data_IF_748932516101
#
_entry.id   IF_748932516101
#
_cell.length_a   1.000
_cell.length_b   1.000
_cell.length_c   1.000
_cell.angle_alpha   90.00
_cell.angle_beta   90.00
_cell.angle_gamma   90.00
#
_symmetry.space_group_name_H-M   'P 1'
#
loop_
_entity.id
_entity.type
_entity.pdbx_description
1 polymer ?
#
# COMPACT_ATOMS: atom_id res chain seq x y z
N UNK A 1 27.72 -15.61 20.62
CA UNK A 1 26.47 -15.72 19.66
C UNK A 1 26.04 -14.36 18.68
N UNK A 2 27.00 -14.41 17.24
CA UNK A 2 26.60 -13.31 16.54
C UNK A 2 25.25 -12.77 16.16
N UNK A 3 25.23 -11.45 16.69
CA UNK A 3 24.12 -11.24 16.07
C UNK A 3 23.93 -10.95 14.27
N UNK A 4 24.95 -11.13 13.47
CA UNK A 4 25.02 -11.11 12.44
C UNK A 4 23.71 -12.14 11.94
N UNK A 5 23.59 -13.50 12.36
CA UNK A 5 22.73 -14.51 12.29
C UNK A 5 21.63 -14.80 12.20
N UNK A 6 20.93 -13.12 12.78
CA UNK A 6 19.94 -13.47 13.40
C UNK A 6 18.86 -12.43 12.33
N UNK A 7 19.73 -12.17 11.63
CA UNK A 7 18.97 -11.47 10.49
C UNK A 7 19.51 -12.11 8.61
N UNK A 8 19.02 -13.16 8.42
CA UNK A 8 19.31 -13.61 7.11
C UNK A 8 19.36 -12.68 6.02
N UNK A 9 20.18 -12.63 5.15
CA UNK A 9 20.34 -11.89 3.60
C UNK A 9 19.08 -11.86 3.03
N UNK A 10 18.08 -13.15 2.88
CA UNK A 10 16.76 -13.01 2.70
C UNK A 10 15.44 -12.24 3.39
N UNK A 11 16.11 -12.00 4.93
CA UNK A 11 15.19 -11.18 5.93
C UNK A 11 15.51 -9.59 5.72
N UNK A 12 16.77 -9.50 5.70
CA UNK A 12 16.86 -7.91 4.89
C UNK A 12 16.59 -7.50 3.84
N UNK A 13 16.48 -8.23 2.39
CA UNK A 13 16.25 -7.78 1.23
C UNK A 13 14.68 -7.87 1.53
N UNK A 14 13.85 -8.62 1.99
CA UNK A 14 12.10 -8.46 2.27
C UNK A 14 11.75 -7.54 2.94
N UNK A 15 12.53 -7.20 4.52
CA UNK A 15 12.34 -6.44 5.09
C UNK A 15 12.82 -4.76 4.74
N UNK A 16 13.57 -4.71 3.74
CA UNK A 16 14.09 -3.29 3.01
C UNK A 16 13.28 -3.06 1.93
N UNK A 17 12.95 -4.20 1.40
CA UNK A 17 11.80 -3.58 0.34
C UNK A 17 10.34 -3.77 0.57
N UNK A 18 9.95 -4.27 1.51
CA UNK A 18 8.82 -4.02 1.98
C UNK A 18 8.93 -2.79 2.72
N UNK A 19 9.39 -2.36 3.32
CA UNK A 19 9.51 -1.10 4.18
C UNK A 19 9.66 0.52 3.02
N UNK A 20 10.56 0.32 1.77
CA UNK A 20 10.43 0.63 1.08
C UNK A 20 9.22 1.13 0.22
N UNK A 21 8.54 0.11 -0.55
CA UNK A 21 7.16 0.33 -0.91
C UNK A 21 6.24 0.30 0.16
N UNK A 22 6.40 -0.36 1.10
CA UNK A 22 5.35 0.30 2.29
C UNK A 22 5.06 1.46 2.79
N UNK A 23 5.74 2.50 2.83
CA UNK A 23 6.00 3.95 2.98
C UNK A 23 5.45 4.44 1.59
N UNK A 24 5.83 3.89 0.54
CA UNK A 24 5.44 4.64 -0.41
C UNK A 24 3.85 4.61 -0.47
N UNK A 25 2.98 2.69 -0.41
CA UNK A 25 1.77 2.84 -0.39
C UNK A 25 1.09 3.17 0.31
N UNK A 26 1.49 3.52 2.10
CA UNK A 26 1.22 5.25 2.62
C UNK A 26 0.09 5.90 2.28
N UNK A 27 1.43 6.52 1.55
CA UNK A 27 1.25 7.84 0.56
C UNK A 27 -0.05 7.86 -0.49
N UNK A 28 0.07 6.85 -1.24
CA UNK A 28 -0.87 6.13 -2.15
C UNK A 28 -2.42 5.98 -1.77
N UNK A 29 -1.89 5.25 -0.36
CA UNK A 29 -3.44 5.05 0.15
C UNK A 29 -4.04 6.34 0.65
N UNK A 30 -3.49 7.36 0.95
CA UNK A 30 -3.49 8.79 1.81
C UNK A 30 -4.51 9.25 0.42
N UNK A 31 -3.61 9.16 -0.37
CA UNK A 31 -3.85 10.18 -2.04
C UNK A 31 -5.23 9.69 -2.53
N UNK A 32 -5.33 8.09 -2.59
CA UNK A 32 -6.97 7.24 -2.92
C UNK A 32 -8.10 7.73 -2.08
N UNK A 33 -7.56 7.81 -0.84
CA UNK A 33 -8.78 8.53 0.26
C UNK A 33 -9.34 9.84 0.21
N UNK A 34 -8.29 10.54 -0.15
CA UNK A 34 -8.24 11.78 0.05
C UNK A 34 -8.97 12.26 -1.63
N UNK A 35 -8.98 11.60 -3.02
CA UNK A 35 -9.27 11.71 -4.04
C UNK A 35 -10.86 11.10 -3.97
N UNK A 36 -11.57 10.48 -3.42
CA UNK A 36 -12.92 10.56 -3.08
C UNK A 36 -13.77 12.01 -2.50
N UNK A 37 -14.97 12.09 -3.22
CA UNK A 37 -15.56 13.34 -2.86
C UNK A 37 -16.09 13.56 -1.39
N UNK A 38 -15.51 14.66 -1.03
CA UNK A 38 -16.21 15.26 0.74
C UNK A 38 -17.41 14.79 0.51
N UNK A 39 -18.45 15.68 -0.67
CA UNK A 39 -19.49 15.65 -0.51
C UNK A 39 -20.12 14.53 -0.33
N UNK A 40 -19.88 13.21 -1.10
CA UNK A 40 -20.08 11.58 -0.31
C UNK A 40 -20.27 11.78 1.30
N UNK A 41 -19.16 12.11 1.95
CA UNK A 41 -19.62 11.59 3.36
C UNK A 41 -20.84 12.71 4.32
N UNK A 42 -21.10 14.01 3.35
CA UNK A 42 -21.60 14.82 4.13
C UNK A 42 -23.12 14.61 3.88
N UNK A 43 -23.48 13.93 2.67
CA UNK A 43 -24.69 13.48 1.94
C UNK A 43 -25.30 11.90 3.11
N UNK A 44 -24.34 11.37 3.27
CA UNK A 44 -24.12 10.01 3.65
C UNK A 44 -24.75 10.62 5.44
N UNK A 45 -23.91 11.35 6.19
CA UNK A 45 -24.20 11.88 7.33
C UNK A 45 -25.45 12.42 7.31
N UNK A 46 -26.39 13.59 6.55
CA UNK A 46 -27.61 13.95 6.33
C UNK A 46 -28.56 13.22 6.07
N UNK A 47 -28.16 11.53 5.26
CA UNK A 47 -29.20 10.76 5.74
C UNK A 47 -29.39 10.06 6.96
N UNK A 48 -28.46 10.24 7.99
CA UNK A 48 -28.74 9.62 8.97
C UNK A 48 -27.77 8.27 9.27
N UNK A 49 -26.54 8.10 8.11
CA UNK A 49 -25.79 6.88 8.62
C UNK A 49 -25.00 7.85 8.79
N UNK A 50 -24.34 6.91 10.37
CA UNK A 50 -23.53 7.63 11.01
C UNK A 50 -21.73 6.92 10.27
N UNK A 51 -20.92 7.79 10.89
CA UNK A 51 -19.79 8.60 10.12
C UNK A 51 -18.75 6.90 10.24
N UNK A 52 -18.68 5.94 10.83
CA UNK A 52 -18.09 4.73 10.87
C UNK A 52 -18.65 4.11 9.66
N UNK A 53 -19.78 4.29 9.08
CA UNK A 53 -20.66 3.43 8.63
C UNK A 53 -20.87 3.74 6.96
N UNK A 54 -20.23 5.26 7.55
CA UNK A 54 -20.76 5.82 5.70
C UNK A 54 -19.13 5.75 5.25
N UNK A 55 -17.58 5.79 6.20
CA UNK A 55 -16.83 5.52 5.76
C UNK A 55 -16.17 4.33 5.35
N UNK A 56 -17.03 3.24 5.60
CA UNK A 56 -17.22 1.53 5.53
C UNK A 56 -17.55 0.94 4.85
N UNK A 57 -18.62 1.88 4.19
CA UNK A 57 -19.67 1.16 3.00
C UNK A 57 -19.54 2.57 1.92
N UNK A 58 -19.14 3.46 1.95
CA UNK A 58 -19.19 4.63 1.27
C UNK A 58 -17.67 4.68 0.77
N UNK A 59 -17.11 5.57 1.33
CA UNK A 59 -15.67 6.18 0.88
C UNK A 59 -14.67 5.58 0.80
N UNK A 60 -14.50 4.31 1.60
CA UNK A 60 -13.58 3.31 1.79
C UNK A 60 -13.50 2.24 0.14
N UNK A 61 -14.45 1.84 -0.28
CA UNK A 61 -14.65 1.04 -1.29
C UNK A 61 -14.26 1.81 -2.45
N UNK A 62 -14.89 3.27 -2.60
CA UNK A 62 -14.68 4.21 -3.80
C UNK A 62 -13.47 4.47 -3.97
N UNK A 63 -12.36 4.25 -2.43
CA UNK A 63 -10.71 4.39 -2.41
C UNK A 63 -10.20 3.42 -3.22
N UNK A 64 -10.76 2.31 -2.85
CA UNK A 64 -9.98 1.18 -2.89
C UNK A 64 -9.99 1.04 -4.62
N UNK A 65 -11.41 1.70 -5.35
CA UNK A 65 -11.72 1.48 -6.86
C UNK A 65 -10.61 2.33 -7.55
N UNK A 66 -10.70 3.88 -6.60
CA UNK A 66 -9.51 4.84 -7.42
C UNK A 66 -8.41 4.19 -7.56
N UNK A 67 -7.59 3.57 -6.36
CA UNK A 67 -6.38 3.24 -6.32
C UNK A 67 -5.82 1.62 -6.86
N UNK A 68 -7.43 1.14 -7.32
CA UNK A 68 -7.04 -0.42 -8.15
C UNK A 68 -5.90 -0.64 -9.41
N UNK A 69 -5.86 0.64 -10.41
CA UNK A 69 -5.05 0.70 -11.31
C UNK A 69 -3.60 0.96 -10.71
N UNK A 70 -3.61 1.95 -9.63
CA UNK A 70 -2.20 2.38 -9.43
C UNK A 70 -1.45 0.83 -8.45
N UNK A 71 -2.22 0.66 -7.43
CA UNK A 71 -1.76 -0.48 -6.34
C UNK A 71 -1.18 -1.43 -7.81
N UNK A 72 -1.50 -1.98 -8.26
CA UNK A 72 -1.70 -3.29 -9.66
C UNK A 72 -0.29 -2.53 -9.84
N UNK A 73 -0.27 -1.54 -10.68
CA UNK A 73 1.40 -1.03 -11.38
C UNK A 73 2.17 -0.71 -10.11
N UNK A 74 2.22 -0.46 -9.42
CA UNK A 74 3.38 -0.20 -8.25
C UNK A 74 3.55 -2.10 -7.47
N UNK A 75 2.65 -2.86 -7.49
CA UNK A 75 2.86 -3.98 -7.91
C UNK A 75 3.56 -5.01 -8.97
N UNK A 76 3.21 -4.68 -10.12
CA UNK A 76 4.22 -4.80 -11.57
C UNK A 76 5.73 -4.33 -10.75
N UNK A 77 6.05 -3.25 -10.62
CA UNK A 77 7.41 -3.13 -10.04
C UNK A 77 7.97 -2.79 -9.15
N UNK A 78 7.43 -3.27 -7.90
CA UNK A 78 7.99 -3.90 -6.81
C UNK A 78 8.57 -5.79 -7.12
N UNK A 79 7.43 -6.17 -8.01
CA UNK A 79 8.22 -7.47 -8.30
C UNK A 79 9.62 -7.55 -9.53
N UNK A 80 9.13 -6.33 -10.09
CA UNK A 80 10.48 -6.03 -11.40
C UNK A 80 11.59 -5.99 -10.15
N UNK A 81 11.63 -5.26 -9.34
CA UNK A 81 13.05 -4.36 -8.30
C UNK A 81 13.42 -6.06 -7.78
N UNK A 82 12.23 -7.07 -7.10
CA UNK A 82 12.97 -8.10 -6.55
C UNK A 82 13.38 -8.75 -7.23
N UNK A 83 13.33 -8.92 -8.46
CA UNK A 83 13.92 -9.82 -9.59
C UNK A 83 15.54 -9.60 -10.20
N UNK A 84 15.40 -7.68 -10.30
CA UNK A 84 16.83 -7.47 -10.71
C UNK A 84 17.44 -7.26 -9.04
N UNK A 85 17.25 -7.09 -7.90
CA UNK A 85 17.84 -6.97 -6.54
C UNK A 85 18.33 -8.88 -6.48
N UNK A 86 17.51 -9.61 -7.20
CA UNK A 86 17.98 -11.45 -6.95
C UNK A 86 18.81 -11.45 -8.14
N UNK A 87 18.89 -11.07 -9.27
CA UNK A 87 20.02 -11.41 -10.26
C UNK A 87 21.11 -10.90 -9.97
N UNK A 88 21.53 -9.76 -9.40
CA UNK A 88 23.05 -9.09 -8.87
C UNK A 88 23.23 -9.97 -7.80
N UNK A 89 22.44 -10.55 -6.90
CA UNK A 89 23.09 -10.64 -5.49
C UNK A 89 22.99 -12.49 -6.01
N UNK A 90 22.49 -12.74 -6.73
CA UNK A 90 22.99 -14.41 -7.26
C UNK A 90 23.61 -14.68 -8.75
N UNK A 91 24.60 -12.89 -8.86
CA UNK A 91 25.93 -12.62 -9.65
C UNK A 91 27.34 -13.17 -8.46
N UNK A 92 26.94 -14.27 -8.26
CA UNK A 92 28.14 -14.86 -7.70
C UNK A 92 28.43 -15.86 -8.57
#
# INVERSE_FOLDING_TARGET
MNLATWVNAWTMGVTSLALNYGAYEVEVSRAGLQAVDVGQQEVALSLGVGQQRGFVRITLPQAIQILSLTLANDLIDMLKDWAIGSAIAGVD
#
